data_IF_803775404885
#
_entry.id   IF_803775404885
#
_cell.length_a   1.000
_cell.length_b   1.000
_cell.length_c   1.000
_cell.angle_alpha   90.00
_cell.angle_beta   90.00
_cell.angle_gamma   90.00
#
_symmetry.space_group_name_H-M   'P 1'
#
loop_
_entity.id
_entity.type
_entity.pdbx_description
1 polymer ?
#
# COMPACT_ATOMS: atom_id res chain seq x y z
N UNK A 1 43.50 -30.96 6.67
CA UNK A 1 42.77 -30.57 5.57
C UNK A 1 41.21 -31.23 5.93
N UNK A 2 40.46 -30.01 6.04
CA UNK A 2 38.93 -30.51 6.76
C UNK A 2 38.34 -30.28 5.36
N UNK A 3 37.71 -31.40 4.68
CA UNK A 3 36.86 -31.36 3.38
C UNK A 3 35.98 -30.39 3.43
N UNK A 4 35.85 -29.24 3.38
CA UNK A 4 34.57 -28.40 3.35
C UNK A 4 33.26 -28.94 2.34
N UNK A 5 32.32 -29.62 3.36
CA UNK A 5 31.23 -30.11 2.39
C UNK A 5 30.67 -29.16 1.94
N UNK A 6 30.45 -29.14 0.47
CA UNK A 6 29.89 -28.12 -0.68
C UNK A 6 28.23 -28.82 0.20
N UNK A 7 27.16 -27.53 0.78
CA UNK A 7 25.74 -27.64 0.90
C UNK A 7 25.00 -27.67 -0.40
N UNK A 8 24.03 -28.85 -0.58
CA UNK A 8 23.23 -28.65 -1.32
C UNK A 8 22.52 -27.01 -1.40
N UNK A 9 22.18 -26.37 -2.11
CA UNK A 9 21.31 -25.42 -2.32
C UNK A 9 20.16 -25.17 -1.36
N UNK A 10 19.63 -26.26 -1.02
CA UNK A 10 18.30 -26.72 -0.17
C UNK A 10 18.72 -26.66 1.27
N UNK A 11 20.16 -27.09 1.69
CA UNK A 11 20.91 -27.19 2.68
C UNK A 11 21.26 -25.91 2.97
N UNK A 12 21.87 -25.18 2.27
CA UNK A 12 22.22 -23.90 2.74
C UNK A 12 21.35 -23.11 3.28
N UNK A 13 19.75 -23.28 2.60
CA UNK A 13 19.23 -22.16 2.71
C UNK A 13 18.27 -22.49 4.14
N UNK A 14 18.00 -24.19 4.12
CA UNK A 14 17.51 -24.33 5.60
C UNK A 14 18.16 -24.17 6.41
N UNK A 15 19.79 -24.29 6.57
CA UNK A 15 20.85 -23.48 7.33
C UNK A 15 20.74 -21.90 7.61
N UNK A 16 20.58 -21.34 6.92
CA UNK A 16 20.06 -20.10 6.68
C UNK A 16 18.88 -19.69 7.78
N UNK A 17 17.59 -20.27 7.58
CA UNK A 17 16.87 -20.38 7.93
C UNK A 17 16.62 -20.78 9.27
N UNK A 18 16.84 -21.44 9.97
CA UNK A 18 17.45 -22.08 11.04
C UNK A 18 17.69 -21.07 11.69
N UNK A 19 18.89 -20.60 11.57
CA UNK A 19 19.73 -19.62 12.13
C UNK A 19 18.92 -18.03 12.17
N UNK A 20 18.71 -17.87 11.09
CA UNK A 20 18.15 -16.33 11.11
C UNK A 20 16.53 -16.36 11.61
N UNK A 21 15.22 -17.24 11.06
CA UNK A 21 14.83 -16.67 11.28
C UNK A 21 13.90 -16.75 12.13
N UNK A 22 14.43 -16.92 13.83
CA UNK A 22 14.31 -17.65 15.24
C UNK A 22 14.25 -16.01 15.89
N UNK A 23 15.34 -14.87 15.26
CA UNK A 23 15.82 -13.91 15.76
C UNK A 23 14.62 -12.46 14.71
N UNK A 24 14.65 -13.05 13.47
CA UNK A 24 13.83 -12.25 12.92
C UNK A 24 12.80 -12.10 12.95
N UNK A 25 11.94 -13.21 13.29
CA UNK A 25 10.58 -12.93 14.29
C UNK A 25 10.45 -12.25 15.61
N UNK A 26 11.66 -12.13 16.27
CA UNK A 26 11.25 -11.67 17.44
C UNK A 26 11.83 -9.59 16.99
N UNK A 27 12.28 -9.68 15.98
CA UNK A 27 13.02 -8.21 15.54
C UNK A 27 11.10 -7.68 15.24
N UNK A 28 11.22 -8.42 13.91
CA UNK A 28 9.70 -8.18 13.12
C UNK A 28 8.54 -8.09 14.21
N UNK A 29 8.27 -8.64 15.20
CA UNK A 29 7.46 -8.33 16.55
C UNK A 29 7.90 -6.95 17.11
N UNK A 30 8.80 -6.55 17.40
CA UNK A 30 9.05 -5.47 18.05
C UNK A 30 8.26 -4.18 16.95
N UNK A 31 8.82 -4.74 16.12
CA UNK A 31 8.04 -3.90 14.47
C UNK A 31 6.64 -3.56 14.30
N UNK A 32 6.32 -4.37 15.17
CA UNK A 32 4.41 -4.71 14.47
C UNK A 32 3.65 -4.88 15.61
N UNK A 33 3.82 -5.55 16.63
CA UNK A 33 3.48 -6.31 18.34
C UNK A 33 2.18 -6.98 17.91
N UNK A 34 2.65 -7.64 16.66
CA UNK A 34 1.54 -8.70 16.18
C UNK A 34 2.71 -10.30 16.03
N UNK A 35 2.22 -11.26 16.84
CA UNK A 35 2.97 -12.43 16.33
C UNK A 35 2.86 -13.32 15.02
N UNK A 36 1.31 -13.03 14.56
CA UNK A 36 1.33 -13.40 13.38
C UNK A 36 1.78 -12.75 12.19
N UNK A 37 1.86 -11.45 12.25
CA UNK A 37 2.19 -11.00 11.34
C UNK A 37 3.72 -10.89 11.31
N UNK A 38 4.35 -10.87 12.42
CA UNK A 38 5.69 -11.02 12.27
C UNK A 38 6.34 -12.54 11.55
N UNK A 39 5.92 -13.34 12.13
CA UNK A 39 5.74 -14.80 11.46
C UNK A 39 5.68 -14.51 9.78
N UNK A 40 4.63 -13.91 9.45
CA UNK A 40 4.16 -14.06 8.17
C UNK A 40 5.24 -13.26 7.43
N UNK A 41 5.39 -11.67 8.11
CA UNK A 41 6.71 -11.26 7.12
C UNK A 41 7.99 -11.97 7.21
N UNK A 42 8.52 -12.99 8.35
CA UNK A 42 9.59 -13.51 7.81
C UNK A 42 9.68 -14.66 7.12
N UNK A 43 8.54 -15.25 7.21
CA UNK A 43 8.16 -16.80 5.88
C UNK A 43 8.57 -16.58 4.59
N UNK A 44 7.24 -15.34 4.58
CA UNK A 44 7.25 -14.08 3.21
C UNK A 44 8.60 -13.65 2.32
N UNK A 45 9.28 -13.13 3.75
CA UNK A 45 11.04 -13.08 3.43
C UNK A 45 11.06 -14.24 2.82
N UNK A 46 11.64 -15.11 3.38
CA UNK A 46 12.42 -16.40 2.79
C UNK A 46 11.52 -17.05 2.13
N UNK A 47 10.18 -17.23 1.68
CA UNK A 47 10.30 -17.53 0.10
C UNK A 47 10.93 -16.70 -1.06
N UNK A 48 10.91 -15.51 -0.76
CA UNK A 48 11.52 -14.57 -1.28
C UNK A 48 12.81 -14.49 -1.52
N UNK A 49 13.28 -14.93 -0.74
CA UNK A 49 14.88 -15.21 -0.96
C UNK A 49 14.96 -17.13 -1.58
N UNK A 50 13.82 -17.74 -1.32
CA UNK A 50 14.16 -19.27 -1.76
C UNK A 50 13.88 -18.81 -3.04
N UNK A 51 12.88 -17.84 -4.03
CA UNK A 51 12.84 -17.68 -5.70
C UNK A 51 14.24 -16.99 -5.76
N UNK A 52 14.29 -15.93 -5.32
CA UNK A 52 15.92 -15.29 -5.58
C UNK A 52 17.18 -16.13 -5.48
N UNK A 53 16.91 -17.54 -4.80
CA UNK A 53 18.38 -18.10 -4.06
C UNK A 53 19.77 -17.50 -4.65
N UNK A 54 19.80 -17.71 -6.22
CA UNK A 54 21.39 -17.67 -6.45
C UNK A 54 21.82 -16.05 -6.08
N UNK A 55 20.89 -15.35 -6.11
CA UNK A 55 21.42 -14.23 -5.93
C UNK A 55 21.63 -13.59 -4.48
N UNK A 56 20.75 -14.18 -3.79
CA UNK A 56 21.10 -14.38 -2.13
C UNK A 56 22.19 -15.11 -1.74
N UNK A 57 22.26 -16.50 -2.53
CA UNK A 57 23.72 -17.07 -1.44
C UNK A 57 24.34 -16.26 -1.74
N UNK A 58 24.94 -15.63 -2.96
CA UNK A 58 26.15 -14.72 -3.42
C UNK A 58 25.98 -13.38 -2.47
N UNK A 59 25.31 -13.20 -1.84
CA UNK A 59 24.86 -11.70 -0.74
C UNK A 59 25.98 -11.87 0.19
N UNK A 60 27.23 -10.84 0.13
CA UNK A 60 28.58 -10.61 1.57
C UNK A 60 26.97 -11.08 3.02
N UNK A 61 25.99 -10.44 3.22
CA UNK A 61 25.14 -10.76 4.04
C UNK A 61 23.81 -11.12 3.91
N UNK A 62 23.11 -12.57 3.46
CA UNK A 62 21.73 -13.08 3.04
C UNK A 62 21.33 -12.75 4.28
N UNK A 63 21.32 -12.86 5.50
CA UNK A 63 20.58 -12.08 6.56
C UNK A 63 20.23 -11.27 6.99
N UNK A 64 20.60 -10.50 6.30
CA UNK A 64 20.48 -8.95 6.16
C UNK A 64 19.55 -8.66 5.02
N UNK A 65 19.76 -9.25 4.16
CA UNK A 65 19.25 -9.49 2.63
C UNK A 65 17.90 -9.85 3.19
N UNK A 66 17.70 -10.54 3.91
CA UNK A 66 16.33 -11.21 4.40
C UNK A 66 15.41 -10.74 5.48
N UNK A 67 16.32 -9.85 6.66
CA UNK A 67 16.01 -8.75 7.62
C UNK A 67 14.80 -7.78 6.46
N UNK A 68 16.17 -6.98 5.75
CA UNK A 68 15.56 -6.04 5.02
C UNK A 68 14.57 -6.53 4.49
N UNK A 69 13.84 -7.57 4.05
CA UNK A 69 12.84 -7.64 3.29
C UNK A 69 11.67 -7.71 3.66
N UNK A 70 12.12 -8.79 5.63
CA UNK A 70 11.08 -9.11 6.53
C UNK A 70 10.40 -7.63 6.88
N UNK A 71 11.49 -6.95 7.25
CA UNK A 71 11.09 -5.66 7.65
C UNK A 71 10.39 -4.61 7.14
N UNK A 72 10.22 -4.39 5.70
CA UNK A 72 9.65 -3.97 4.59
C UNK A 72 8.24 -4.30 4.17
N UNK A 73 8.32 -5.59 4.59
CA UNK A 73 7.19 -6.71 4.82
C UNK A 73 6.21 -6.25 5.85
N UNK A 74 6.60 -6.69 6.93
CA UNK A 74 6.46 -5.87 8.96
C UNK A 74 5.58 -5.19 8.53
N UNK A 75 6.43 -3.50 8.00
CA UNK A 75 5.85 -2.43 8.28
C UNK A 75 4.93 -1.61 6.78
N UNK A 76 4.75 -2.95 6.41
CA UNK A 76 3.57 -2.39 4.98
C UNK A 76 2.67 -1.68 5.48
N UNK A 77 2.15 -0.40 5.05
CA UNK A 77 0.71 0.30 5.00
C UNK A 77 -0.49 -0.70 4.75
N UNK A 78 -0.19 -1.72 4.46
CA UNK A 78 -1.16 -2.39 3.53
C UNK A 78 -1.59 -3.15 4.75
N UNK A 79 -1.00 -3.65 5.97
CA UNK A 79 -1.60 -4.59 6.95
C UNK A 79 -2.68 -3.65 7.84
N UNK A 80 -3.00 -2.34 7.66
CA UNK A 80 -4.09 -1.35 8.29
C UNK A 80 -5.67 -1.96 7.52
N UNK A 81 -5.46 -2.92 6.23
CA UNK A 81 -6.38 -2.67 5.62
C UNK A 81 -6.94 -4.76 5.46
N UNK A 82 -5.88 -5.47 5.81
CA UNK A 82 -6.62 -7.03 6.20
C UNK A 82 -7.55 -6.57 7.54
N UNK A 83 -8.80 -7.86 7.16
CA UNK A 83 -9.92 -7.65 8.13
C UNK A 83 -9.22 -8.60 9.52
N UNK A 84 -8.27 -9.43 9.57
CA UNK A 84 -7.85 -10.13 10.13
C UNK A 84 -6.73 -9.93 11.15
N UNK A 85 -6.65 -7.98 10.76
CA UNK A 85 -5.69 -7.88 11.66
C UNK A 85 -6.35 -6.17 12.33
N UNK A 86 -8.10 -6.16 12.12
CA UNK A 86 -8.46 -5.23 12.60
C UNK A 86 -8.51 -5.52 13.91
N UNK A 87 -8.36 -6.35 14.49
CA UNK A 87 -8.34 -6.98 16.36
C UNK A 87 -6.93 -6.85 16.84
N UNK A 88 -6.92 -6.08 17.67
CA UNK A 88 -5.87 -6.40 18.85
C UNK A 88 -5.59 -7.57 19.10
N UNK A 89 -3.96 -7.96 19.12
CA UNK A 89 -3.61 -9.55 19.71
C UNK A 89 -3.74 -9.66 20.67
N UNK A 90 -3.74 -10.56 22.02
CA UNK A 90 -3.34 -10.33 23.66
C UNK A 90 -2.11 -9.37 23.79
N UNK A 91 -1.74 -8.98 25.03
CA UNK A 91 -0.62 -8.13 24.77
C UNK A 91 0.32 -8.92 25.35
N UNK A 92 1.57 -8.66 26.01
CA UNK A 92 2.44 -9.55 27.25
C UNK A 92 1.59 -9.51 28.17
N UNK A 93 2.34 -10.33 28.62
CA UNK A 93 1.77 -11.03 30.07
C UNK A 93 2.71 -10.10 31.45
N UNK A 94 3.51 -9.65 30.74
CA UNK A 94 3.74 -8.71 32.13
C UNK A 94 3.54 -6.99 32.31
N UNK A 95 3.42 -6.49 32.53
CA UNK A 95 3.02 -5.37 32.52
C UNK A 95 4.08 -4.23 32.13
N UNK A 96 5.18 -4.41 32.30
CA UNK A 96 6.81 -3.62 31.98
C UNK A 96 6.80 -3.66 30.59
N UNK A 97 6.73 -5.61 30.08
CA UNK A 97 6.66 -5.72 28.75
C UNK A 97 5.72 -5.29 27.74
N UNK A 98 4.59 -4.94 28.51
CA UNK A 98 3.29 -4.38 27.70
C UNK A 98 3.69 -2.93 27.69
N UNK A 99 3.68 -2.15 28.56
CA UNK A 99 4.30 -0.77 28.60
C UNK A 99 5.47 -0.24 27.38
N UNK A 100 6.64 -1.00 27.61
CA UNK A 100 7.36 -1.07 26.81
C UNK A 100 7.21 -1.10 24.86
N UNK A 101 6.52 -2.23 24.64
CA UNK A 101 5.87 -2.89 23.57
C UNK A 101 4.66 -1.66 23.10
N UNK A 102 3.74 -1.02 24.07
CA UNK A 102 3.18 0.26 23.44
C UNK A 102 4.17 1.35 23.10
N UNK A 103 5.13 1.60 23.76
CA UNK A 103 5.73 2.84 24.00
C UNK A 103 6.72 2.55 22.17
N UNK A 104 6.90 1.74 22.02
CA UNK A 104 7.61 0.97 20.80
C UNK A 104 6.58 1.56 20.05
N UNK A 105 5.32 0.58 19.72
CA UNK A 105 4.24 0.89 19.07
C UNK A 105 3.98 2.82 18.38
N UNK A 106 3.85 3.13 19.71
CA UNK A 106 3.44 4.94 19.20
C UNK A 106 4.56 5.71 18.51
N UNK A 107 6.07 5.45 18.40
CA UNK A 107 6.79 5.63 17.61
C UNK A 107 6.70 5.43 16.26
N UNK A 108 6.70 6.55 14.93
CA UNK A 108 6.38 6.29 13.44
C UNK A 108 7.47 5.27 13.47
N UNK A 109 6.65 4.60 12.16
CA UNK A 109 7.62 3.73 11.86
C UNK A 109 8.98 3.50 11.47
N UNK A 110 9.55 4.54 10.61
CA UNK A 110 10.78 4.79 10.01
C UNK A 110 11.73 4.74 12.01
N UNK A 111 11.42 5.59 12.59
CA UNK A 111 12.22 5.92 13.98
C UNK A 111 11.79 4.42 14.69
N UNK A 112 10.81 3.85 14.86
CA UNK A 112 11.41 2.31 15.51
C UNK A 112 11.64 1.16 14.83
N UNK A 113 11.99 1.31 13.42
CA UNK A 113 13.13 0.60 12.44
C UNK A 113 14.35 0.97 12.63
N UNK A 114 14.86 1.89 13.18
CA UNK A 114 15.95 2.66 13.01
C UNK A 114 16.74 1.97 14.46
N UNK A 115 15.52 2.21 15.37
CA UNK A 115 15.83 1.79 16.93
C UNK A 115 15.97 0.58 17.08
N UNK A 116 14.93 -0.52 16.56
CA UNK A 116 15.44 -1.67 16.51
C UNK A 116 16.68 -1.93 15.94
N UNK A 117 17.42 -1.77 14.43
CA UNK A 117 18.34 -2.17 14.10
C UNK A 117 19.62 -1.92 14.79
N UNK A 118 19.78 -0.61 15.03
CA UNK A 118 20.72 -0.11 16.20
C UNK A 118 20.60 -0.68 17.70
N UNK A 119 19.39 -0.17 18.36
CA UNK A 119 19.85 -0.88 19.85
C UNK A 119 19.14 -2.19 19.42
N UNK A 120 18.46 -2.90 18.84
CA UNK A 120 17.86 -4.42 18.75
C UNK A 120 18.98 -5.11 18.73
N UNK A 121 19.14 -5.02 16.95
CA UNK A 121 20.19 -6.12 16.42
C UNK A 121 21.70 -5.71 16.34
N UNK A 122 22.13 -4.08 17.14
CA UNK A 122 23.68 -3.66 17.15
C UNK A 122 24.05 -3.81 16.10
N UNK A 123 23.55 -3.07 14.74
CA UNK A 123 24.24 -2.52 13.26
C UNK A 123 24.93 -1.12 14.33
N UNK A 124 25.85 -1.20 13.22
CA UNK A 124 26.44 0.42 13.05
C UNK A 124 25.60 1.48 12.92
N UNK A 125 26.38 2.61 12.86
CA UNK A 125 24.93 3.78 12.67
C UNK A 125 25.03 4.05 10.82
N UNK A 126 26.32 3.84 10.05
CA UNK A 126 26.07 3.72 8.51
C UNK A 126 25.90 2.62 8.16
N UNK A 127 25.44 1.07 8.66
CA UNK A 127 25.11 0.14 7.93
C UNK A 127 23.46 0.67 8.47
N UNK A 128 23.02 0.72 9.75
CA UNK A 128 21.17 1.49 9.84
C UNK A 128 20.88 2.01 8.94
N UNK A 129 21.94 2.85 8.39
CA UNK A 129 21.51 3.89 7.57
C UNK A 129 21.19 3.68 5.93
N UNK A 130 21.76 2.87 5.75
CA UNK A 130 22.07 1.98 4.53
C UNK A 130 21.10 1.23 4.17
N UNK A 131 20.25 0.54 5.33
CA UNK A 131 19.06 -0.32 5.53
C UNK A 131 17.98 0.35 6.01
N UNK A 132 17.92 1.41 6.08
CA UNK A 132 16.46 2.77 5.90
C UNK A 132 16.41 3.38 4.69
N UNK A 133 17.55 3.10 3.60
CA UNK A 133 17.67 3.70 2.62
C UNK A 133 17.71 5.45 3.31
N UNK A 134 18.54 6.27 4.52
CA UNK A 134 18.74 7.23 4.47
C UNK A 134 19.80 7.44 5.15
N UNK A 135 20.17 8.60 4.54
CA UNK A 135 21.84 9.15 4.96
C UNK A 135 21.66 9.15 6.88
N UNK A 136 23.33 8.61 7.00
CA UNK A 136 24.04 8.67 8.27
C UNK A 136 23.67 9.85 9.14
N UNK A 137 23.11 10.89 9.23
CA UNK A 137 22.82 11.94 10.23
C UNK A 137 21.33 12.17 9.98
N UNK A 138 20.46 11.50 9.14
CA UNK A 138 19.07 11.45 9.23
C UNK A 138 18.63 10.16 10.09
N UNK A 139 19.78 9.03 10.36
CA UNK A 139 19.28 7.68 11.17
C UNK A 139 19.95 8.26 12.57
N UNK A 140 21.08 9.09 12.19
CA UNK A 140 21.25 9.73 13.73
C UNK A 140 19.78 10.16 14.44
N UNK A 141 19.82 11.45 13.67
CA UNK A 141 18.68 11.71 13.99
C UNK A 141 17.09 11.79 14.73
N UNK A 142 16.67 10.61 13.91
CA UNK A 142 15.64 9.26 14.03
C UNK A 142 16.28 8.61 15.72
N UNK A 143 17.52 8.28 15.58
CA UNK A 143 17.48 7.82 16.70
C UNK A 143 17.59 8.31 17.95
N UNK A 144 17.87 9.22 17.95
CA UNK A 144 18.32 10.35 19.03
C UNK A 144 16.57 10.29 19.49
N UNK A 145 15.47 11.02 18.49
CA UNK A 145 14.26 11.24 18.86
C UNK A 145 13.58 10.04 19.15
N UNK A 146 13.86 8.65 19.12
CA UNK A 146 12.99 7.70 18.90
C UNK A 146 13.61 7.31 20.65
N UNK A 147 14.73 7.38 20.99
CA UNK A 147 15.14 7.24 22.34
C UNK A 147 14.61 8.42 23.29
N UNK A 148 14.81 9.63 23.12
CA UNK A 148 14.21 10.62 24.05
C UNK A 148 12.36 10.25 23.96
N UNK A 149 11.79 9.84 23.11
CA UNK A 149 10.43 9.25 23.08
C UNK A 149 10.28 8.44 24.04
N UNK A 150 11.26 7.53 23.98
CA UNK A 150 11.07 6.38 24.95
C UNK A 150 11.60 6.67 26.31
N UNK A 151 12.79 7.45 26.94
CA UNK A 151 12.91 7.75 27.84
C UNK A 151 11.91 8.74 28.80
N UNK A 152 10.95 9.55 27.90
CA UNK A 152 10.24 10.35 28.54
C UNK A 152 8.62 9.16 29.10
N UNK A 153 8.65 7.98 28.95
CA UNK A 153 8.08 7.32 29.18
C UNK A 153 8.60 6.37 30.47
N UNK A 154 9.41 5.57 29.81
CA UNK A 154 10.22 4.69 30.63
C UNK A 154 12.10 5.64 31.29
N UNK A 155 12.42 6.11 32.12
CA UNK A 155 13.56 6.54 32.01
C UNK A 155 14.48 5.89 32.40
N UNK A 156 14.17 4.51 32.73
CA UNK A 156 15.43 3.09 33.02
C UNK A 156 15.99 3.02 31.46
N UNK A 157 15.33 3.32 30.60
CA UNK A 157 15.37 2.80 29.04
C UNK A 157 16.52 4.59 28.30
N UNK A 158 16.79 5.07 29.30
CA UNK A 158 17.35 6.28 29.05
C UNK A 158 19.30 5.61 29.09
N UNK A 159 19.60 4.45 29.52
CA UNK A 159 20.55 3.49 29.39
C UNK A 159 20.66 2.66 28.04
N UNK A 160 21.55 2.89 27.03
CA UNK A 160 21.21 1.99 25.75
C UNK A 160 21.73 0.55 26.54
N UNK A 161 22.24 -0.12 27.07
CA UNK A 161 22.65 -1.46 27.65
C UNK A 161 21.29 -1.86 27.98
N UNK A 162 20.64 -0.85 29.16
CA UNK A 162 19.28 -1.53 29.49
C UNK A 162 18.15 -1.36 28.32
N UNK A 163 17.93 -0.42 27.47
CA UNK A 163 17.50 -0.90 26.45
C UNK A 163 17.55 -1.63 25.36
N UNK A 164 18.78 -2.27 24.97
CA UNK A 164 19.17 -3.52 24.35
C UNK A 164 18.78 -4.76 24.99
N UNK A 165 18.59 -4.93 26.05
CA UNK A 165 18.58 -6.11 27.33
C UNK A 165 17.26 -6.04 26.99
N UNK A 166 16.15 -5.10 27.23
CA UNK A 166 14.68 -5.04 27.46
C UNK A 166 13.94 -5.80 26.13
N UNK A 167 14.63 -5.01 24.93
CA UNK A 167 14.50 -5.25 23.22
C UNK A 167 14.53 -6.47 23.62
N UNK A 168 15.66 -7.34 24.10
CA UNK A 168 15.74 -8.82 23.52
C UNK A 168 14.66 -9.64 24.56
N UNK A 169 14.54 -8.99 25.84
CA UNK A 169 13.61 -9.85 26.35
C UNK A 169 12.26 -9.79 26.35
N UNK A 170 11.66 -8.75 25.80
CA UNK A 170 10.31 -8.90 25.34
C UNK A 170 10.33 -9.45 23.70
N UNK A 171 11.49 -9.46 22.90
CA UNK A 171 11.09 -9.97 21.67
C UNK A 171 11.39 -11.64 22.03
N UNK A 172 11.89 -12.44 23.14
CA UNK A 172 11.90 -13.71 23.30
C UNK A 172 10.95 -14.30 24.31
N UNK A 173 10.29 -13.48 25.20
CA UNK A 173 9.22 -14.04 25.94
C UNK A 173 7.87 -14.36 25.24
N UNK A 174 7.41 -14.05 23.72
CA UNK A 174 6.27 -14.25 23.42
C UNK A 174 7.20 -15.43 22.73
N UNK A 175 6.08 -16.56 22.54
CA UNK A 175 6.25 -17.95 21.97
C UNK A 175 5.83 -18.00 20.56
N UNK A 176 7.44 -17.28 19.54
CA UNK A 176 7.47 -16.83 18.41
C UNK A 176 7.98 -17.82 17.07
N UNK A 177 6.78 -19.23 17.59
CA UNK A 177 7.42 -20.04 16.80
C UNK A 177 7.13 -19.85 15.26
N UNK A 178 8.89 -20.09 14.64
CA UNK A 178 8.67 -19.69 13.15
C UNK A 178 8.56 -20.97 12.28
N UNK A 179 7.87 -21.46 11.36
CA UNK A 179 7.33 -22.37 10.41
C UNK A 179 8.45 -23.09 10.19
N UNK A 180 8.27 -24.72 9.76
CA UNK A 180 9.30 -25.89 8.95
C UNK A 180 10.05 -25.10 8.07
N UNK A 181 11.27 -25.64 8.03
CA UNK A 181 11.85 -24.95 6.69
C UNK A 181 11.21 -25.91 5.23
N UNK A 182 11.25 -26.96 5.30
CA UNK A 182 10.90 -27.33 3.96
C UNK A 182 9.02 -26.87 3.42
N UNK A 183 8.00 -26.28 5.14
CA UNK A 183 7.36 -25.84 4.30
C UNK A 183 7.19 -24.77 3.94
N UNK A 184 7.96 -23.59 4.48
CA UNK A 184 8.54 -22.24 3.52
C UNK A 184 8.86 -22.59 1.98
N UNK A 185 9.76 -23.58 1.94
CA UNK A 185 9.74 -23.79 0.43
C UNK A 185 8.79 -23.86 -0.85
N UNK A 186 8.12 -25.19 -0.46
CA UNK A 186 7.11 -25.76 -0.74
C UNK A 186 5.64 -24.23 -0.86
N UNK A 187 5.39 -23.86 0.06
CA UNK A 187 4.63 -22.78 -0.08
C UNK A 187 4.53 -21.78 -1.18
N UNK A 188 5.67 -21.00 -1.15
CA UNK A 188 6.18 -20.15 -2.42
C UNK A 188 5.47 -20.48 -3.69
N UNK A 189 5.96 -21.98 -3.50
CA UNK A 189 5.75 -22.50 -5.21
C UNK A 189 4.23 -22.50 -5.44
N UNK A 190 3.51 -23.03 -4.38
CA UNK A 190 1.84 -23.03 -4.36
C UNK A 190 1.06 -21.86 -4.61
N UNK A 191 2.09 -20.89 -3.71
CA UNK A 191 1.47 -19.45 -3.92
C UNK A 191 1.40 -18.73 -5.57
N UNK A 192 2.34 -18.97 -5.99
CA UNK A 192 2.89 -18.43 -7.34
C UNK A 192 2.38 -19.23 -8.35
N UNK A 193 2.07 -20.16 -7.87
CA UNK A 193 1.01 -21.28 -9.12
C UNK A 193 -0.27 -20.57 -8.80
N UNK A 194 -0.63 -20.95 -7.93
CA UNK A 194 -2.09 -19.94 -7.57
C UNK A 194 -2.33 -18.32 -8.66
N UNK A 195 -1.72 -17.63 -7.76
CA UNK A 195 -1.53 -16.14 -8.62
C UNK A 195 -1.46 -16.35 -9.99
N UNK A 196 -0.76 -17.00 -10.68
CA UNK A 196 -0.61 -17.39 -12.27
C UNK A 196 -1.82 -17.99 -12.73
N UNK A 197 -2.66 -18.51 -11.77
CA UNK A 197 -3.81 -19.35 -12.27
C UNK A 197 -4.70 -18.54 -12.00
N UNK A 198 -4.67 -17.10 -11.30
CA UNK A 198 -5.89 -16.62 -10.95
C UNK A 198 -5.65 -15.44 -11.74
N UNK A 199 -4.09 -14.66 -12.28
CA UNK A 199 -4.07 -14.13 -13.63
C UNK A 199 -4.61 -14.37 -15.15
N UNK A 200 -4.57 -15.57 -15.21
CA UNK A 200 -4.98 -15.97 -16.37
C UNK A 200 -6.87 -16.24 -16.24
N UNK A 201 -7.12 -16.97 -15.43
CA UNK A 201 -8.61 -16.80 -14.76
C UNK A 201 -9.42 -15.13 -15.12
N UNK A 202 -8.78 -14.48 -14.40
CA UNK A 202 -8.96 -12.95 -14.61
C UNK A 202 -8.80 -12.57 -16.02
N UNK A 203 -8.07 -12.70 -16.71
CA UNK A 203 -7.54 -12.21 -17.84
C UNK A 203 -8.74 -13.11 -18.61
N UNK A 204 -9.11 -14.26 -18.92
CA UNK A 204 -10.52 -14.85 -19.13
C UNK A 204 -11.80 -14.42 -19.12
N UNK A 205 -11.41 -13.98 -17.89
CA UNK A 205 -12.97 -13.30 -17.85
C UNK A 205 -13.60 -11.85 -18.45
N UNK A 206 -11.90 -11.47 -18.37
CA UNK A 206 -12.09 -9.81 -18.94
C UNK A 206 -13.04 -10.42 -20.50
N UNK A 207 -11.62 -11.09 -21.19
CA UNK A 207 -12.19 -11.99 -22.51
C UNK A 207 -13.75 -12.12 -23.08
N UNK A 208 -14.03 -13.17 -21.91
CA UNK A 208 -15.61 -13.04 -21.98
C UNK A 208 -16.20 -11.68 -21.90
N UNK A 209 -15.85 -11.05 -20.82
CA UNK A 209 -16.80 -10.05 -20.36
C UNK A 209 -16.99 -8.60 -22.03
N UNK A 210 -15.94 -8.71 -22.37
CA UNK A 210 -15.75 -7.64 -23.42
C UNK A 210 -16.35 -8.54 -24.95
N UNK A 211 -16.71 -9.54 -24.90
CA UNK A 211 -16.95 -11.02 -26.26
C UNK A 211 -18.35 -10.52 -25.68
N UNK A 212 -19.44 -10.59 -24.57
CA UNK A 212 -21.06 -10.37 -24.31
C UNK A 212 -20.88 -8.97 -24.67
N UNK A 213 -20.56 -8.08 -23.95
CA UNK A 213 -20.62 -6.73 -24.58
C UNK A 213 -20.86 -6.76 -25.92
N UNK A 214 -19.74 -7.28 -26.60
CA UNK A 214 -19.93 -6.66 -28.47
C UNK A 214 -21.19 -7.53 -28.80
N UNK A 215 -21.64 -9.14 -28.13
CA UNK A 215 -22.71 -9.29 -28.72
C UNK A 215 -24.03 -8.85 -28.03
N UNK A 216 -24.27 -8.06 -27.09
CA UNK A 216 -25.06 -7.76 -26.40
C UNK A 216 -25.46 -5.81 -26.51
N UNK A 217 -24.21 -5.26 -26.64
CA UNK A 217 -24.63 -4.00 -26.84
C UNK A 217 -25.62 -3.53 -28.30
N UNK A 218 -26.41 -2.82 -27.68
CA UNK A 218 -26.84 -2.08 -28.53
C UNK A 218 -26.14 -1.04 -30.20
N UNK A 219 -26.23 -1.93 -31.00
CA UNK A 219 -25.26 -1.34 -32.33
C UNK A 219 -25.96 0.08 -32.77
N UNK A 220 -27.03 0.76 -32.47
CA UNK A 220 -27.57 1.75 -32.71
C UNK A 220 -27.99 2.44 -31.88
N UNK A 221 -28.12 3.96 -31.72
CA UNK A 221 -28.98 4.62 -30.33
C UNK A 221 -29.79 4.72 -31.17
N UNK A 222 -31.17 4.38 -30.35
CA UNK A 222 -31.75 5.14 -30.56
C UNK A 222 -32.18 6.23 -29.65
N UNK A 223 -32.22 7.34 -30.42
CA UNK A 223 -32.49 8.81 -29.56
C UNK A 223 -33.95 8.53 -29.04
N UNK A 224 -34.48 9.24 -27.56
CA UNK A 224 -35.64 9.10 -26.58
C UNK A 224 -36.41 10.03 -27.49
N UNK A 225 -37.73 9.76 -27.67
CA UNK A 225 -38.44 10.37 -28.45
C UNK A 225 -38.74 11.23 -27.15
N UNK A 226 -38.90 12.82 -27.54
CA UNK A 226 -38.91 13.70 -26.31
C UNK A 226 -40.36 13.90 -25.87
N UNK A 227 -41.10 14.21 -24.77
CA UNK A 227 -42.36 14.35 -24.86
C UNK A 227 -42.67 15.30 -25.78
N UNK A 228 -44.00 15.14 -26.71
CA UNK A 228 -44.64 16.92 -27.46
C UNK A 228 -44.84 18.21 -26.69
N UNK A 229 -43.88 18.95 -26.77
CA UNK A 229 -44.01 20.23 -26.29
C UNK A 229 -44.86 21.04 -27.53
N UNK A 230 -45.85 21.40 -26.90
CA UNK A 230 -46.74 22.27 -27.73
C UNK A 230 -45.77 23.71 -27.95
N UNK A 231 -45.60 24.34 -29.36
CA UNK A 231 -44.62 25.19 -29.86
C UNK A 231 -45.84 26.39 -29.12
N UNK A 232 -45.31 26.97 -28.12
CA UNK A 232 -46.15 28.11 -27.70
C UNK A 232 -45.97 29.41 -28.42
N UNK A 233 -46.70 30.63 -28.95
CA UNK A 233 -45.80 31.61 -29.83
C UNK A 233 -45.53 31.84 -31.13
N UNK A 234 -46.19 30.76 -31.46
CA UNK A 234 -46.26 30.51 -33.10
C UNK A 234 -46.92 31.38 -33.63
N UNK A 235 -46.08 32.64 -34.40
CA UNK A 235 -47.49 33.86 -34.73
C UNK A 235 -48.24 33.22 -35.78
N UNK A 236 -50.46 33.65 -35.94
CA UNK A 236 -50.70 33.26 -36.56
C UNK A 236 -50.52 33.00 -37.95
N UNK A 237 -50.62 32.15 -38.69
CA UNK A 237 -50.46 31.85 -40.39
C UNK A 237 -50.93 33.68 -41.44
N UNK A 238 -50.31 33.95 -41.69
CA UNK A 238 -50.33 35.38 -42.11
C UNK A 238 -51.95 35.33 -43.16
N UNK A 239 -52.87 35.77 -42.87
CA UNK A 239 -53.79 36.09 -43.38
C UNK A 239 -54.03 36.32 -44.97
N UNK A 240 -54.25 35.18 -45.47
CA UNK A 240 -54.17 35.46 -47.39
C UNK A 240 -55.71 36.64 -47.42
N UNK A 241 -55.37 37.66 -47.20
CA UNK A 241 -56.30 39.06 -47.41
C UNK A 241 -55.26 40.28 -47.13
N UNK A 242 -56.18 41.60 -48.05
CA UNK A 242 -56.16 42.33 -47.34
C UNK A 242 -55.59 43.16 -46.10
N UNK A 243 -54.27 43.57 -45.29
CA UNK A 243 -53.83 43.85 -43.64
C UNK A 243 -55.85 44.34 -43.27
N UNK A 244 -55.73 43.94 -41.80
CA UNK A 244 -56.88 45.00 -41.33
C UNK A 244 -56.10 46.38 -40.78
N UNK A 245 -57.29 47.02 -40.79
CA UNK A 245 -56.35 48.76 -40.39
C UNK A 245 -55.82 48.82 -38.69
N UNK A 246 -55.70 47.96 -38.36
CA UNK A 246 -54.97 47.81 -36.97
C UNK A 246 -53.49 47.15 -37.82
N UNK A 247 -53.48 45.90 -38.14
CA UNK A 247 -52.14 45.42 -38.74
C UNK A 247 -51.51 46.36 -40.01
N UNK A 248 -52.39 47.36 -40.71
CA UNK A 248 -51.58 48.62 -41.68
C UNK A 248 -51.05 49.33 -40.57
N UNK A 249 -51.84 50.03 -39.08
CA UNK A 249 -50.98 50.95 -38.52
C UNK A 249 -50.07 50.46 -37.75
N UNK A 250 -50.11 48.97 -36.98
CA UNK A 250 -49.08 48.47 -36.54
C UNK A 250 -47.57 48.32 -37.64
N UNK A 251 -47.69 47.82 -38.80
CA UNK A 251 -46.68 47.50 -39.94
C UNK A 251 -46.22 49.38 -40.28
N UNK A 252 -47.16 50.30 -39.93
CA UNK A 252 -46.61 51.75 -40.45
C UNK A 252 -45.81 51.90 -39.25
N UNK A 253 -46.55 51.70 -37.77
CA UNK A 253 -45.50 52.11 -36.72
C UNK A 253 -43.77 51.09 -36.56
N UNK A 254 -43.90 50.03 -37.09
CA UNK A 254 -42.61 48.92 -36.96
C UNK A 254 -41.91 49.41 -38.54
N UNK A 255 -42.61 50.40 -39.21
CA UNK A 255 -41.42 50.87 -40.50
C UNK A 255 -40.91 52.37 -39.58
N UNK A 256 -41.71 52.76 -39.24
CA UNK A 256 -41.25 54.03 -38.77
C UNK A 256 -39.96 53.81 -37.57
N UNK A 257 -40.17 52.55 -36.45
CA UNK A 257 -39.54 52.25 -35.51
C UNK A 257 -38.25 51.98 -36.30
N UNK A 258 -38.29 50.77 -37.54
CA UNK A 258 -36.97 50.51 -37.93
C UNK A 258 -35.89 51.63 -38.81
N UNK A 259 -36.89 52.44 -39.01
CA UNK A 259 -35.89 53.85 -39.56
C UNK A 259 -35.17 54.06 -38.35
N UNK A 260 -35.37 54.12 -37.14
CA UNK A 260 -34.87 54.47 -36.22
C UNK A 260 -33.78 53.25 -35.45
N UNK A 261 -33.32 52.55 -35.97
CA UNK A 261 -32.51 51.36 -35.59
C UNK A 261 -30.95 51.53 -35.63
N UNK A 262 -29.91 51.08 -35.29
CA UNK A 262 -28.62 51.12 -35.96
C UNK A 262 -28.76 50.20 -36.99
N UNK A 263 -28.18 51.19 -38.02
CA UNK A 263 -27.52 50.65 -39.25
C UNK A 263 -26.47 48.79 -39.11
N UNK A 264 -27.46 47.65 -39.72
CA UNK A 264 -26.98 46.82 -39.68
C UNK A 264 -26.38 46.09 -38.87
N UNK A 265 -27.23 45.05 -37.91
CA UNK A 265 -26.08 43.84 -36.88
C UNK A 265 -25.70 42.92 -37.90
N UNK A 266 -24.13 43.27 -37.53
CA UNK A 266 -23.46 42.34 -37.83
C UNK A 266 -22.80 40.73 -36.77
N UNK A 267 -22.99 39.50 -37.00
CA UNK A 267 -22.55 38.84 -36.04
C UNK A 267 -21.51 38.43 -35.52
N UNK A 268 -21.46 39.26 -34.04
CA UNK A 268 -19.78 38.05 -33.57
C UNK A 268 -19.72 37.01 -33.50
N UNK A 269 -18.72 36.98 -34.39
CA UNK A 269 -17.84 34.97 -33.84
C UNK A 269 -17.08 35.02 -33.01
N UNK A 270 -17.32 34.15 -32.18
CA UNK A 270 -16.67 33.79 -30.88
C UNK A 270 -16.09 32.06 -30.54
#
# INVERSE_FOLDING_TARGET
MTTSQRLTPAQAFDALYAFCAPALVRQTYLLTGRRELAREAVERAFQLAWQRWPEVARDRDPGGWVRAVAYDLALSPWHRFRPRYRSPEPPPADPADRALLHALLDLPPAYRRTLVLYDGVGLDLPETAAETEASTPATAGRLIRAREALAAHMPELADPAELHRRLLVLGSTERLRASRPPAVRTDGERRNVFWTHAAIAFTVAIIGATALTLQTAPTRYEAPIAPAQAVRGVPPPAALGPLSREEQALRTKLHQADTSGPERLVPETR
#
